data_IF_890554701295
#
_entry.id   IF_890554701295
#
_cell.length_a   1.000
_cell.length_b   1.000
_cell.length_c   1.000
_cell.angle_alpha   90.00
_cell.angle_beta   90.00
_cell.angle_gamma   90.00
#
_symmetry.space_group_name_H-M   'P 1'
#
loop_
_entity.id
_entity.type
_entity.pdbx_description
1 polymer ?
#
# COMPACT_ATOMS: atom_id res chain seq x y z
N UNK A 1 5.67 -33.09 -44.58
CA UNK A 1 6.76 -31.53 -44.60
C UNK A 1 6.57 -30.92 -43.56
N UNK A 2 7.07 -31.41 -42.54
CA UNK A 2 7.08 -31.16 -40.71
C UNK A 2 7.52 -29.27 -40.59
N UNK A 3 6.80 -28.71 -39.78
CA UNK A 3 7.81 -27.40 -39.48
C UNK A 3 8.33 -27.44 -38.31
N UNK A 4 9.29 -27.14 -38.73
CA UNK A 4 10.73 -27.07 -37.33
C UNK A 4 10.55 -26.11 -36.31
N UNK A 5 10.16 -27.03 -34.84
CA UNK A 5 10.24 -25.94 -34.07
C UNK A 5 11.61 -25.37 -33.62
N UNK A 6 11.87 -23.90 -33.81
CA UNK A 6 12.81 -23.75 -33.52
C UNK A 6 13.41 -23.09 -31.66
N UNK A 7 14.31 -24.16 -31.36
CA UNK A 7 14.42 -24.08 -29.97
C UNK A 7 14.52 -22.87 -29.14
N UNK A 8 13.20 -22.35 -28.22
CA UNK A 8 13.39 -21.37 -27.03
C UNK A 8 14.38 -22.42 -26.35
N UNK A 9 15.95 -22.03 -26.07
CA UNK A 9 16.19 -22.44 -24.98
C UNK A 9 15.99 -22.64 -23.23
N UNK A 10 15.61 -23.98 -23.34
CA UNK A 10 15.30 -23.91 -21.60
C UNK A 10 16.68 -23.48 -20.99
N UNK A 11 16.29 -22.58 -20.15
CA UNK A 11 16.77 -22.03 -18.87
C UNK A 11 17.24 -23.74 -17.57
N UNK A 12 18.73 -23.98 -17.71
CA UNK A 12 19.10 -25.17 -16.66
C UNK A 12 17.78 -24.78 -15.34
N UNK A 13 17.37 -26.04 -15.22
CA UNK A 13 16.92 -26.24 -13.90
C UNK A 13 17.62 -26.52 -12.57
N UNK A 14 17.87 -24.76 -12.43
CA UNK A 14 18.70 -24.66 -11.03
C UNK A 14 16.98 -23.66 -10.31
N UNK A 15 16.40 -24.22 -9.31
CA UNK A 15 15.38 -23.62 -8.86
C UNK A 15 15.98 -22.30 -7.79
N UNK A 16 16.65 -22.28 -8.19
CA UNK A 16 18.03 -20.91 -6.91
C UNK A 16 18.77 -19.98 -7.85
N UNK A 17 18.30 -18.60 -7.91
CA UNK A 17 18.65 -17.61 -8.53
C UNK A 17 19.78 -16.88 -7.52
N UNK A 18 20.58 -15.81 -7.97
CA UNK A 18 21.46 -14.93 -6.75
C UNK A 18 21.41 -13.76 -7.66
N UNK A 19 21.09 -12.55 -7.06
CA UNK A 19 21.48 -11.54 -6.97
C UNK A 19 22.16 -10.86 -6.30
N UNK A 20 23.09 -9.32 -6.69
CA UNK A 20 23.52 -8.57 -5.70
C UNK A 20 22.72 -7.75 -5.26
N UNK A 21 21.75 -7.73 -5.71
CA UNK A 21 20.33 -6.57 -5.27
C UNK A 21 18.81 -7.40 -5.53
N UNK A 22 18.26 -7.77 -4.15
CA UNK A 22 16.78 -8.34 -4.05
C UNK A 22 15.96 -6.61 -3.78
N UNK A 23 14.98 -6.57 -4.37
CA UNK A 23 13.86 -5.76 -4.62
C UNK A 23 12.63 -6.12 -4.61
N UNK A 24 11.36 -6.21 -2.86
CA UNK A 24 10.26 -6.17 -3.06
C UNK A 24 9.48 -5.13 -2.86
N UNK A 25 8.70 -5.16 -4.39
CA UNK A 25 8.12 -4.27 -4.79
C UNK A 25 8.45 -3.01 -5.22
N UNK A 26 7.22 -3.59 -6.78
CA UNK A 26 7.81 -2.61 -8.03
C UNK A 26 6.87 -1.10 -7.75
N UNK A 27 6.80 -0.77 -6.94
CA UNK A 27 6.10 0.55 -6.65
C UNK A 27 6.96 1.82 -7.32
N UNK A 28 6.88 3.09 -7.27
CA UNK A 28 8.08 3.92 -7.22
C UNK A 28 9.27 4.04 -6.50
N UNK A 29 9.00 3.57 -5.25
CA UNK A 29 10.61 3.56 -4.94
C UNK A 29 11.10 2.31 -5.38
N UNK A 30 10.81 1.02 -5.46
CA UNK A 30 11.27 -0.34 -6.05
C UNK A 30 12.28 -0.31 -7.38
N UNK A 31 11.03 0.74 -8.53
CA UNK A 31 11.46 0.53 -9.84
C UNK A 31 12.68 1.87 -9.61
N UNK A 32 12.65 2.77 -8.79
CA UNK A 32 13.62 4.05 -8.88
C UNK A 32 15.26 2.70 -8.11
N UNK A 33 14.93 2.48 -7.03
CA UNK A 33 15.95 1.52 -6.85
C UNK A 33 16.55 0.83 -7.49
N UNK A 34 15.51 -0.09 -8.49
CA UNK A 34 16.67 -0.92 -9.22
C UNK A 34 17.13 -0.36 -10.45
N UNK A 35 16.52 0.48 -11.03
CA UNK A 35 17.14 1.73 -11.65
C UNK A 35 18.78 2.38 -10.83
N UNK A 36 18.57 2.96 -9.69
CA UNK A 36 19.84 3.10 -9.10
C UNK A 36 20.69 2.03 -9.11
N UNK A 37 20.38 1.03 -8.43
CA UNK A 37 21.48 -0.33 -8.52
C UNK A 37 21.65 -0.73 -9.85
N UNK A 38 21.34 -1.19 -10.99
CA UNK A 38 21.62 -1.55 -12.07
C UNK A 38 22.59 -0.29 -12.44
N UNK A 39 22.10 0.98 -12.58
CA UNK A 39 22.94 2.16 -12.88
C UNK A 39 24.76 1.76 -12.45
N UNK A 40 24.88 1.31 -11.11
CA UNK A 40 25.73 0.64 -9.88
C UNK A 40 26.36 -0.55 -10.90
N UNK A 41 26.35 -1.01 -11.61
CA UNK A 41 26.68 -2.02 -12.23
C UNK A 41 26.15 -3.52 -11.66
N UNK A 42 25.08 -3.53 -10.25
CA UNK A 42 24.46 -4.51 -9.91
C UNK A 42 23.70 -5.37 -11.29
N UNK A 43 23.81 -7.04 -10.25
CA UNK A 43 22.76 -7.40 -10.52
C UNK A 43 21.42 -7.79 -9.89
N UNK A 44 20.62 -6.88 -10.71
CA UNK A 44 18.92 -6.82 -9.77
C UNK A 44 17.71 -7.86 -9.85
N UNK A 45 17.44 -8.31 -9.14
CA UNK A 45 15.81 -8.87 -9.09
C UNK A 45 14.35 -7.56 -8.36
N UNK A 46 13.65 -7.58 -9.16
CA UNK A 46 12.41 -6.82 -8.39
C UNK A 46 11.33 -7.57 -8.86
N UNK A 47 10.80 -8.01 -7.42
CA UNK A 47 9.63 -8.81 -6.95
C UNK A 47 8.69 -7.79 -7.08
N UNK A 48 7.22 -7.88 -7.84
CA UNK A 48 6.30 -7.19 -7.02
C UNK A 48 4.98 -8.61 -7.56
N UNK A 49 3.48 -8.69 -6.72
CA UNK A 49 2.47 -8.83 -6.36
C UNK A 49 1.56 -8.76 -7.50
N UNK A 50 2.08 -7.77 -8.11
CA UNK A 50 0.57 -7.51 -9.15
C UNK A 50 1.35 -7.78 -10.86
N UNK A 51 0.82 -7.97 -11.97
CA UNK A 51 1.19 -8.12 -13.28
C UNK A 51 2.06 -7.22 -13.88
N UNK A 52 1.45 -6.08 -13.45
CA UNK A 52 3.22 -4.56 -14.41
C UNK A 52 3.50 -3.60 -13.01
N UNK A 53 4.30 -3.60 -13.49
CA UNK A 53 5.37 -2.41 -12.58
C UNK A 53 4.76 -1.05 -12.17
N UNK A 54 4.44 -0.35 -11.01
CA UNK A 54 4.09 1.01 -10.80
C UNK A 54 3.26 1.35 -9.48
N UNK A 55 3.06 -0.42 -8.89
CA UNK A 55 2.04 0.04 -7.54
C UNK A 55 1.03 0.75 -7.32
N UNK A 56 0.71 0.93 -6.62
CA UNK A 56 -1.24 1.09 -6.67
C UNK A 56 -1.21 2.86 -6.87
N UNK A 57 -0.01 3.39 -7.47
CA UNK A 57 -0.41 4.89 -7.51
C UNK A 57 -0.32 5.05 -9.25
N UNK A 58 0.75 3.96 -10.17
CA UNK A 58 0.48 3.74 -11.06
C UNK A 58 0.38 2.14 -11.76
N UNK A 59 -1.01 2.21 -11.08
CA UNK A 59 -1.73 0.43 -11.54
C UNK A 59 -2.39 1.41 -12.90
N UNK A 60 -1.94 0.35 -13.76
CA UNK A 60 -2.72 0.21 -14.87
C UNK A 60 -3.49 -0.98 -15.07
N UNK A 61 -4.82 -0.33 -16.42
CA UNK A 61 -5.41 -1.13 -16.71
C UNK A 61 -6.21 -0.93 -17.91
N UNK A 62 -7.95 -1.76 -18.25
CA UNK A 62 -8.28 -1.10 -19.86
C UNK A 62 -8.44 0.12 -19.95
N UNK A 63 -7.81 0.65 -20.98
CA UNK A 63 -7.92 2.20 -21.43
C UNK A 63 -7.24 3.22 -20.45
N UNK A 64 -6.10 2.50 -19.56
CA UNK A 64 -5.91 3.64 -18.76
C UNK A 64 -4.51 4.42 -19.36
N UNK A 65 -4.52 5.45 -18.68
CA UNK A 65 -3.24 6.24 -19.40
C UNK A 65 -2.50 6.55 -18.30
N UNK A 66 -1.47 6.01 -18.34
CA UNK A 66 0.25 6.13 -17.45
C UNK A 66 0.85 7.88 -17.25
N UNK A 67 0.78 8.03 -16.34
CA UNK A 67 2.15 9.58 -16.43
C UNK A 67 3.32 9.15 -17.15
N UNK A 68 3.47 10.55 -18.04
CA UNK A 68 4.87 10.06 -19.09
C UNK A 68 5.89 9.58 -18.06
N UNK A 69 5.89 10.02 -16.25
CA UNK A 69 7.25 9.40 -15.61
C UNK A 69 7.13 7.75 -15.46
N UNK A 70 6.24 7.48 -15.22
CA UNK A 70 5.65 5.84 -15.05
C UNK A 70 6.01 5.24 -16.09
N UNK A 71 5.42 5.62 -17.50
CA UNK A 71 5.70 4.70 -18.67
C UNK A 71 7.44 4.74 -18.97
N UNK A 72 8.16 6.12 -18.63
CA UNK A 72 9.50 6.31 -19.15
C UNK A 72 9.87 5.13 -18.24
N UNK A 73 9.58 4.99 -16.67
CA UNK A 73 10.66 4.35 -15.74
C UNK A 73 10.07 2.66 -16.34
N UNK A 74 8.82 2.61 -16.84
CA UNK A 74 8.82 0.92 -16.90
C UNK A 74 9.73 0.58 -17.93
N UNK A 75 9.96 1.77 -19.24
CA UNK A 75 10.16 1.45 -20.35
C UNK A 75 12.06 0.80 -19.64
N UNK A 76 12.62 2.41 -18.94
CA UNK A 76 13.94 1.90 -18.65
C UNK A 76 14.24 0.63 -17.91
N UNK A 77 13.13 0.28 -17.08
CA UNK A 77 13.44 -1.34 -16.62
C UNK A 77 13.19 -2.13 -17.08
N UNK A 78 12.11 -2.19 -18.05
CA UNK A 78 12.43 -3.86 -19.02
C UNK A 78 13.36 -3.16 -20.02
N UNK A 79 14.07 -2.32 -20.27
CA UNK A 79 15.45 -2.18 -21.57
C UNK A 79 16.29 -2.74 -20.60
N UNK A 80 16.82 -3.16 -19.53
CA UNK A 80 17.94 -3.47 -18.41
C UNK A 80 18.21 -4.84 -18.49
N UNK A 81 19.19 -5.02 -19.08
CA UNK A 81 19.74 -6.48 -18.97
C UNK A 81 20.05 -6.46 -17.65
N UNK A 82 20.74 -6.14 -16.49
CA UNK A 82 20.86 -6.01 -14.89
C UNK A 82 19.58 -5.93 -14.26
N UNK A 83 18.23 -6.24 -14.97
CA UNK A 83 16.92 -6.40 -14.02
C UNK A 83 16.35 -7.07 -14.53
N UNK A 84 16.07 -8.66 -13.90
CA UNK A 84 15.19 -9.09 -13.89
C UNK A 84 13.68 -8.93 -13.32
N UNK A 85 12.57 -8.87 -14.03
CA UNK A 85 11.44 -8.61 -13.55
C UNK A 85 10.95 -10.00 -13.42
N UNK A 86 10.30 -10.07 -11.80
CA UNK A 86 9.29 -10.94 -11.22
C UNK A 86 8.14 -10.58 -10.83
N UNK A 87 7.06 -10.60 -12.18
CA UNK A 87 5.83 -9.56 -11.64
C UNK A 87 4.96 -10.72 -11.54
N UNK A 88 4.01 -10.79 -11.20
CA UNK A 88 2.29 -11.68 -10.18
C UNK A 88 3.02 -12.41 -9.25
N UNK A 89 4.59 -12.41 -8.83
CA UNK A 89 5.05 -13.08 -7.74
C UNK A 89 4.51 -12.41 -6.19
N UNK A 90 4.89 -13.51 -5.39
CA UNK A 90 4.52 -13.03 -4.14
C UNK A 90 5.89 -13.79 -3.17
N UNK A 91 6.42 -12.60 -2.24
CA UNK A 91 6.88 -13.49 -1.35
C UNK A 91 6.38 -14.03 -0.01
N UNK A 92 6.54 -15.34 -0.01
CA UNK A 92 5.68 -16.47 0.42
C UNK A 92 6.65 -16.71 1.86
N UNK A 93 7.89 -16.81 2.07
CA UNK A 93 8.80 -16.86 3.30
C UNK A 93 10.37 -16.50 3.28
N UNK A 94 11.01 -16.25 4.40
CA UNK A 94 12.06 -15.76 4.42
C UNK A 94 13.21 -17.47 4.86
N UNK A 95 13.37 -18.46 4.18
CA UNK A 95 13.42 -19.44 5.15
C UNK A 95 14.92 -19.99 5.56
N UNK A 96 16.09 -18.77 5.01
CA UNK A 96 17.34 -18.45 5.69
C UNK A 96 17.66 -17.10 5.55
N UNK A 97 19.25 -16.95 5.88
CA UNK A 97 19.57 -15.86 5.94
C UNK A 97 19.56 -15.67 3.96
N UNK A 98 19.21 -14.17 3.72
CA UNK A 98 19.51 -14.22 2.21
C UNK A 98 18.81 -14.61 1.60
N UNK A 99 18.08 -15.14 2.09
CA UNK A 99 17.09 -16.08 1.13
C UNK A 99 15.52 -15.40 0.94
N UNK A 100 14.76 -15.37 -0.15
CA UNK A 100 13.22 -15.38 0.27
C UNK A 100 12.72 -16.77 -0.89
N UNK A 101 12.00 -17.28 -0.45
CA UNK A 101 11.15 -18.08 -1.09
C UNK A 101 9.61 -17.44 -1.51
N UNK A 102 9.70 -17.35 -2.97
CA UNK A 102 9.07 -16.68 -3.94
C UNK A 102 7.93 -17.58 -4.91
N UNK A 103 6.58 -16.98 -5.24
CA UNK A 103 5.80 -17.99 -5.39
C UNK A 103 5.04 -17.19 -6.40
N UNK A 104 4.72 -17.49 -7.80
CA UNK A 104 3.76 -17.23 -8.82
C UNK A 104 3.08 -18.16 -9.38
N UNK A 105 1.56 -18.04 -10.26
CA UNK A 105 1.19 -18.82 -10.46
C UNK A 105 1.55 -20.05 -11.36
N UNK A 106 2.67 -20.09 -11.79
CA UNK A 106 2.87 -20.92 -12.23
C UNK A 106 4.15 -21.85 -11.57
N UNK A 107 5.04 -21.65 -10.56
CA UNK A 107 6.09 -22.14 -10.08
C UNK A 107 6.66 -21.21 -8.83
N UNK A 108 6.98 -21.83 -7.84
CA UNK A 108 8.07 -21.32 -6.70
C UNK A 108 9.49 -21.51 -7.06
N UNK A 109 10.37 -20.41 -6.53
CA UNK A 109 11.82 -20.57 -6.17
C UNK A 109 12.44 -19.93 -5.35
N UNK A 110 13.82 -20.07 -4.98
CA UNK A 110 14.10 -19.45 -3.86
C UNK A 110 15.71 -18.69 -5.01
N UNK A 111 15.55 -17.17 -3.91
CA UNK A 111 15.90 -15.96 -4.51
C UNK A 111 16.84 -15.50 -3.38
N UNK A 112 18.49 -16.11 -3.79
CA UNK A 112 19.34 -15.57 -3.16
C UNK A 112 19.98 -13.99 -3.14
N UNK A 113 20.59 -13.29 -2.22
CA UNK A 113 21.10 -11.65 -2.65
C UNK A 113 21.81 -11.43 -1.91
N UNK A 114 22.86 -10.41 -1.87
CA UNK A 114 23.36 -9.57 -1.35
C UNK A 114 22.98 -8.89 -0.65
N UNK A 115 22.22 -7.61 -0.74
CA UNK A 115 21.34 -6.38 -0.31
C UNK A 115 19.94 -7.11 -0.98
N UNK A 116 19.20 -7.05 -0.06
CA UNK A 116 17.73 -6.52 0.20
C UNK A 116 17.19 -5.41 0.17
N UNK A 117 16.03 -4.95 -0.36
CA UNK A 117 15.87 -3.65 -0.39
C UNK A 117 14.43 -3.89 -0.58
N UNK A 118 13.56 -3.54 1.03
CA UNK A 118 11.89 -3.55 1.01
C UNK A 118 11.16 -2.09 0.34
N UNK A 119 10.55 -2.29 -0.65
CA UNK A 119 9.60 -1.23 -1.12
C UNK A 119 7.95 -1.85 -0.70
N UNK A 120 7.74 -2.14 0.12
CA UNK A 120 6.49 -3.03 0.33
C UNK A 120 5.58 -2.05 0.71
N UNK A 121 5.60 -0.76 0.28
CA UNK A 121 4.63 0.43 0.39
C UNK A 121 3.87 0.23 1.39
N UNK A 122 2.30 0.98 1.18
CA UNK A 122 1.08 0.43 2.82
C UNK A 122 0.38 0.41 1.80
N UNK A 123 -0.69 0.00 3.16
CA UNK A 123 -1.91 -0.16 2.84
C UNK A 123 -3.10 0.55 3.28
N UNK A 124 -4.32 0.48 3.05
CA UNK A 124 -4.86 1.88 3.46
C UNK A 124 -5.85 1.47 4.91
N UNK A 125 -5.45 2.51 5.88
CA UNK A 125 -6.26 1.97 7.15
C UNK A 125 -7.67 2.43 6.78
N UNK A 126 -8.66 1.17 7.64
CA UNK A 126 -10.32 1.22 7.79
C UNK A 126 -10.64 0.95 8.82
N UNK A 127 -11.49 1.53 9.44
CA UNK A 127 -11.77 1.96 10.27
C UNK A 127 -13.71 1.35 10.46
N UNK A 128 -14.11 0.42 11.90
CA UNK A 128 -15.60 -0.19 11.48
C UNK A 128 -16.53 1.05 11.70
N UNK A 129 -17.56 1.39 10.90
CA UNK A 129 -18.70 1.56 11.26
C UNK A 129 -19.79 1.33 11.08
N UNK A 130 -21.37 1.40 11.42
CA UNK A 130 -22.11 0.34 11.47
C UNK A 130 -22.39 0.28 9.77
N UNK A 131 -22.59 -0.87 9.20
CA UNK A 131 -22.58 -1.05 8.00
C UNK A 131 -21.34 -0.83 6.67
N UNK A 132 -20.23 -1.17 7.62
CA UNK A 132 -19.04 -0.59 6.66
C UNK A 132 -18.57 -1.77 6.10
N UNK A 133 -19.04 -3.07 6.25
CA UNK A 133 -18.97 -4.29 5.10
C UNK A 133 -19.62 -4.75 4.58
N UNK A 134 -21.26 -3.43 4.35
CA UNK A 134 -21.82 -3.85 3.27
C UNK A 134 -21.12 -3.65 1.85
N UNK A 135 -22.15 -5.16 0.75
CA UNK A 135 -21.67 -5.04 -0.84
C UNK A 135 -22.18 -3.29 -1.30
N UNK A 136 -21.10 -2.82 -1.66
CA UNK A 136 -20.94 -1.40 -2.33
C UNK A 136 -19.94 -0.33 -1.34
N UNK A 137 -19.70 -0.79 -0.11
CA UNK A 137 -18.51 -0.12 0.59
C UNK A 137 -17.05 -0.75 0.53
N UNK A 138 -16.33 0.30 -0.04
CA UNK A 138 -15.04 -0.03 -0.04
C UNK A 138 -14.00 0.88 0.43
N UNK A 139 -12.83 0.90 1.08
CA UNK A 139 -11.76 2.18 0.57
C UNK A 139 -11.32 2.49 -0.21
N UNK A 140 -11.29 3.88 -0.05
CA UNK A 140 -10.85 5.03 -0.93
C UNK A 140 -9.83 4.58 -2.19
N UNK A 141 -9.18 4.28 -1.60
CA UNK A 141 -8.29 3.21 -2.61
C UNK A 141 -8.32 2.59 -3.12
N UNK A 142 -9.27 1.19 -2.23
CA UNK A 142 -10.08 0.32 -2.80
C UNK A 142 -10.90 0.60 -4.51
N UNK A 143 -11.74 1.23 -3.91
CA UNK A 143 -12.20 1.60 -4.97
C UNK A 143 -11.91 2.41 -6.44
N UNK A 144 -10.55 3.38 -6.26
CA UNK A 144 -9.45 3.27 -7.74
C UNK A 144 -8.81 2.22 -7.50
N UNK A 145 -8.58 1.38 -7.30
CA UNK A 145 -7.75 0.29 -7.71
C UNK A 145 -8.85 -0.95 -8.38
N UNK A 146 -9.89 -0.82 -8.11
CA UNK A 146 -11.18 -1.20 -8.63
C UNK A 146 -11.76 -0.76 -9.82
N UNK A 147 -11.95 0.48 -10.38
CA UNK A 147 -12.13 1.26 -11.06
C UNK A 147 -10.88 1.43 -12.00
N UNK A 148 -9.50 1.26 -11.66
CA UNK A 148 -8.31 1.49 -12.93
C UNK A 148 -8.65 -0.02 -13.32
N UNK A 149 -8.90 -1.32 -12.64
CA UNK A 149 -8.61 -2.59 -12.67
C UNK A 149 -9.77 -2.92 -13.90
N UNK A 150 -11.02 -2.12 -14.31
CA UNK A 150 -12.09 -2.63 -15.50
C UNK A 150 -13.01 -2.58 -14.43
N UNK A 151 -13.78 -2.26 -13.39
CA UNK A 151 -15.47 -2.14 -12.69
C UNK A 151 -15.92 -1.40 -12.88
N UNK A 152 -16.92 -1.62 -13.91
CA UNK A 152 -17.87 -0.15 -14.39
C UNK A 152 -18.66 0.31 -12.96
N UNK A 153 -18.26 1.73 -13.01
CA UNK A 153 -18.58 2.96 -12.12
C UNK A 153 -19.53 3.99 -12.99
N UNK A 154 -20.30 3.52 -14.14
CA UNK A 154 -20.45 4.78 -15.35
C UNK A 154 -22.02 4.52 -14.82
N UNK A 155 -22.54 6.15 -14.36
CA UNK A 155 -24.05 6.29 -14.22
C UNK A 155 -24.15 5.63 -12.47
N UNK A 156 -23.43 5.44 -11.90
CA UNK A 156 -23.44 5.28 -10.21
C UNK A 156 -23.19 6.71 -9.58
N UNK A 157 -23.94 6.72 -8.61
CA UNK A 157 -23.88 7.38 -7.46
C UNK A 157 -22.90 7.04 -6.42
N UNK A 158 -21.80 7.94 -5.99
CA UNK A 158 -20.76 6.93 -5.49
C UNK A 158 -20.24 8.44 -4.33
N UNK A 159 -20.14 8.20 -3.10
CA UNK A 159 -20.02 9.22 -1.94
C UNK A 159 -18.51 8.67 -2.02
N UNK A 160 -17.59 9.29 -1.43
CA UNK A 160 -15.80 9.14 -1.02
C UNK A 160 -15.78 10.12 0.09
N UNK A 161 -15.28 9.27 1.29
CA UNK A 161 -15.72 9.87 2.65
C UNK A 161 -14.05 9.37 3.38
N UNK A 162 -13.73 9.96 4.16
CA UNK A 162 -12.40 9.86 5.10
C UNK A 162 -11.30 11.07 5.74
N UNK A 163 -10.32 10.75 4.79
CA UNK A 163 -9.28 11.44 5.41
C UNK A 163 -8.05 11.66 4.26
N UNK A 164 -7.44 12.42 3.89
CA UNK A 164 -6.52 12.49 3.11
C UNK A 164 -6.98 12.91 1.26
N UNK A 165 -5.31 13.39 0.75
CA UNK A 165 -5.90 13.32 -0.41
C UNK A 165 -5.83 12.13 -1.26
N UNK A 166 -6.03 11.60 -1.02
CA UNK A 166 -6.55 10.27 -1.96
C UNK A 166 -8.07 10.17 -2.23
N UNK A 167 -8.70 10.51 -1.41
CA UNK A 167 -10.18 11.48 -1.40
C UNK A 167 -10.31 12.08 -2.83
N UNK A 168 -9.03 12.82 -3.21
CA UNK A 168 -9.83 13.34 -4.26
C UNK A 168 -9.51 12.89 -5.70
N UNK A 169 -8.11 11.89 -5.49
CA UNK A 169 -7.35 11.02 -6.21
C UNK A 169 -8.89 9.80 -6.66
N UNK A 170 -9.09 9.15 -5.76
CA UNK A 170 -10.52 8.31 -6.05
C UNK A 170 -11.87 9.26 -6.85
N UNK A 171 -12.04 10.17 -6.31
CA UNK A 171 -13.16 11.02 -7.21
C UNK A 171 -12.55 11.01 -8.72
N UNK A 172 -11.67 11.97 -9.19
CA UNK A 172 -10.98 12.51 -10.47
C UNK A 172 -10.98 10.85 -11.04
N UNK A 173 -10.87 9.39 -10.47
CA UNK A 173 -10.76 8.52 -11.05
C UNK A 173 -11.98 8.01 -11.10
N UNK A 174 -12.94 7.68 -10.40
CA UNK A 174 -13.98 7.64 -10.58
C UNK A 174 -14.98 8.70 -12.00
N UNK A 175 -14.73 9.83 -11.90
CA UNK A 175 -15.69 10.86 -12.92
C UNK A 175 -15.40 10.55 -13.86
N UNK A 176 -13.85 10.23 -14.08
CA UNK A 176 -13.03 10.22 -15.19
C UNK A 176 -13.80 8.79 -16.44
N UNK A 177 -14.29 8.03 -15.04
CA UNK A 177 -14.95 6.26 -15.83
C UNK A 177 -16.49 6.44 -15.63
N UNK A 178 -16.71 7.84 -15.83
CA UNK A 178 -18.54 8.61 -16.11
C UNK A 178 -18.95 8.30 -14.50
N UNK A 179 -18.96 8.02 -13.21
CA UNK A 179 -19.38 7.62 -12.18
C UNK A 179 -19.96 9.23 -11.83
N UNK A 180 -21.39 9.37 -10.87
CA UNK A 180 -21.83 10.70 -10.33
C UNK A 180 -21.13 10.58 -9.20
N UNK A 181 -19.80 11.50 -8.90
CA UNK A 181 -19.31 11.67 -7.34
C UNK A 181 -20.32 12.66 -6.56
N UNK A 182 -21.00 12.16 -5.79
CA UNK A 182 -22.32 13.12 -4.99
C UNK A 182 -21.70 14.10 -3.92
N UNK A 183 -20.95 13.44 -3.29
CA UNK A 183 -19.95 13.83 -1.67
C UNK A 183 -18.54 13.63 -1.73
N UNK A 184 -17.96 14.42 -1.48
CA UNK A 184 -16.44 14.19 -0.66
C UNK A 184 -16.21 14.49 0.35
N UNK A 185 -15.88 13.52 1.36
CA UNK A 185 -16.21 14.31 2.74
C UNK A 185 -15.15 13.78 3.18
N UNK A 186 -14.37 14.95 3.48
CA UNK A 186 -13.37 15.45 4.65
C UNK A 186 -13.27 15.49 5.89
N UNK A 187 -12.99 14.30 6.84
CA UNK A 187 -13.00 14.71 7.82
C UNK A 187 -12.07 15.84 8.64
N UNK A 188 -11.15 16.36 8.08
CA UNK A 188 -10.45 17.26 8.89
C UNK A 188 -10.82 18.97 8.76
N UNK A 189 -10.83 19.79 10.02
CA UNK A 189 -11.91 20.81 9.72
C UNK A 189 -11.03 21.90 8.82
N UNK A 190 -11.73 22.54 8.57
CA UNK A 190 -11.61 23.27 7.64
C UNK A 190 -10.37 24.73 7.54
N UNK A 191 -9.82 25.16 8.64
CA UNK A 191 -8.96 25.65 8.93
C UNK A 191 -7.49 24.95 9.16
N UNK A 192 -7.68 23.57 9.12
CA UNK A 192 -6.42 22.82 8.94
C UNK A 192 -6.13 23.23 7.51
N UNK A 193 -7.51 22.41 6.65
CA UNK A 193 -6.93 22.18 4.96
C UNK A 193 -6.69 23.84 4.63
N UNK A 194 -6.89 24.65 5.16
CA UNK A 194 -7.04 26.20 4.38
C UNK A 194 -5.37 26.57 4.84
N UNK A 195 -4.93 26.21 6.37
CA UNK A 195 -3.67 25.94 6.54
C UNK A 195 -2.58 25.40 5.81
N UNK A 196 -2.97 24.08 5.18
CA UNK A 196 -2.20 23.42 4.47
C UNK A 196 -1.89 23.81 2.93
N UNK A 197 -3.31 24.45 2.23
CA UNK A 197 -3.13 24.76 1.09
C UNK A 197 -2.27 25.88 1.01
N UNK A 198 -2.39 26.86 2.37
CA UNK A 198 -1.84 28.20 2.37
C UNK A 198 -0.16 27.50 2.40
N UNK A 199 0.73 26.84 2.48
CA UNK A 199 1.95 26.14 2.20
C UNK A 199 2.25 25.45 0.91
N UNK A 200 1.18 25.82 0.15
CA UNK A 200 1.08 24.72 -1.17
C UNK A 200 2.24 25.23 -1.63
N UNK A 201 2.55 26.82 -1.73
CA UNK A 201 3.60 27.44 -2.80
C UNK A 201 4.97 27.01 -2.45
N UNK A 202 5.45 26.43 -0.99
CA UNK A 202 6.61 25.90 -1.34
C UNK A 202 6.51 24.43 -2.28
N UNK A 203 5.59 24.00 -2.57
CA UNK A 203 5.65 23.03 -3.91
C UNK A 203 5.00 23.14 -4.99
N UNK A 204 5.15 23.89 -6.10
CA UNK A 204 4.20 24.26 -7.02
C UNK A 204 3.89 23.16 -7.41
N UNK A 205 4.84 22.05 -7.82
CA UNK A 205 3.96 20.82 -8.62
C UNK A 205 2.46 20.40 -7.73
N UNK A 206 2.36 20.30 -6.00
CA UNK A 206 1.56 19.96 -5.50
C UNK A 206 0.23 21.02 -5.22
N UNK A 207 0.67 22.28 -5.32
CA UNK A 207 -0.09 23.64 -5.25
C UNK A 207 -1.31 23.56 -7.12
N UNK A 208 -0.21 23.03 -8.25
CA UNK A 208 -0.89 22.71 -9.14
C UNK A 208 -2.02 21.57 -9.60
N UNK A 209 -1.65 20.14 -8.73
CA UNK A 209 -2.39 19.33 -8.34
C UNK A 209 -3.55 19.49 -7.54
N UNK A 210 -3.22 19.87 -6.61
CA UNK A 210 -4.19 20.67 -6.08
C UNK A 210 -5.09 21.58 -6.54
N UNK A 211 -5.29 22.37 -7.31
CA UNK A 211 -6.18 22.89 -8.14
C UNK A 211 -7.19 22.22 -9.47
N UNK A 212 -6.32 21.52 -9.96
CA UNK A 212 -7.22 20.36 -10.42
C UNK A 212 -7.26 19.27 -10.36
N UNK A 213 -7.56 19.27 -8.74
CA UNK A 213 -8.81 18.13 -8.22
C UNK A 213 -9.36 19.08 -7.10
N UNK A 214 -9.46 20.57 -7.52
CA UNK A 214 -11.00 21.27 -6.87
C UNK A 214 -11.81 20.80 -7.01
N UNK A 215 -12.93 20.64 -6.14
CA UNK A 215 -14.10 20.11 -6.27
C UNK A 215 -15.48 20.64 -5.17
N UNK A 216 -16.45 21.11 -6.43
CA UNK A 216 -17.63 21.44 -5.66
C UNK A 216 -18.24 20.82 -4.70
N UNK A 217 -18.07 19.41 -4.81
CA UNK A 217 -18.56 18.28 -3.87
C UNK A 217 -17.97 18.18 -2.76
N UNK A 218 -16.71 18.76 -2.44
CA UNK A 218 -15.65 18.83 -1.12
C UNK A 218 -16.07 19.52 -0.21
N UNK A 219 -16.35 18.73 0.59
CA UNK A 219 -16.58 19.00 2.21
C UNK A 219 -15.62 18.52 3.42
N UNK A 220 -15.56 20.03 3.86
CA UNK A 220 -14.80 19.57 5.29
C UNK A 220 -15.73 19.54 6.52
N UNK A 221 -15.09 18.76 7.65
CA UNK A 221 -15.69 18.67 8.87
C UNK A 221 -16.58 17.47 8.58
N UNK A 222 -16.37 16.83 7.93
CA UNK A 222 -17.44 15.60 7.05
C UNK A 222 -16.97 14.08 7.69
N UNK A 223 -17.60 13.66 7.85
CA UNK A 223 -17.45 12.13 8.26
C UNK A 223 -18.80 10.84 8.46
N UNK A 224 -18.58 9.94 7.91
CA UNK A 224 -19.68 8.83 7.56
C UNK A 224 -19.78 8.43 9.41
N UNK A 225 -21.69 8.39 9.05
CA UNK A 225 -21.97 8.04 11.40
C UNK A 225 -22.20 6.27 10.41
N UNK A 226 -22.62 6.09 9.07
CA UNK A 226 -23.36 4.74 9.10
C UNK A 226 -23.64 4.64 7.20
N UNK A 227 -23.26 3.55 6.96
CA UNK A 227 -23.86 2.63 5.75
C UNK A 227 -25.46 2.40 5.61
N UNK A 228 -26.53 2.93 5.08
CA UNK A 228 -27.84 1.81 4.95
C UNK A 228 -27.71 1.31 4.02
N UNK A 229 -28.17 0.11 4.20
CA UNK A 229 -29.11 -0.71 3.19
C UNK A 229 -29.29 -2.42 4.14
N UNK A 230 -29.91 -3.07 3.10
CA UNK A 230 -30.19 -4.63 3.89
C UNK A 230 -28.91 -5.83 2.88
N UNK A 231 -29.37 -5.51 1.75
CA UNK A 231 -28.19 -6.40 1.24
C UNK A 231 -27.34 -6.43 0.81
N UNK A 232 -27.27 -4.62 0.15
CA UNK A 232 -26.50 -3.62 -0.16
C UNK A 232 -26.75 -1.90 -0.06
N UNK A 233 -25.18 -1.55 -0.02
CA UNK A 233 -25.23 -0.02 0.05
C UNK A 233 -26.68 0.23 -0.71
N UNK A 234 -27.55 1.09 -0.22
CA UNK A 234 -28.70 2.61 -0.79
C UNK A 234 -27.86 3.31 -0.18
N UNK A 235 -27.62 3.89 0.55
CA UNK A 235 -27.78 5.34 1.26
C UNK A 235 -26.42 5.36 2.04
N UNK A 236 -26.14 6.78 2.81
CA UNK A 236 -25.15 6.76 3.74
C UNK A 236 -25.09 8.66 4.60
N UNK A 237 -25.68 8.16 6.18
CA UNK A 237 -25.92 9.07 6.77
C UNK A 237 -24.39 9.57 7.14
N UNK A 238 -24.27 11.21 7.15
CA UNK A 238 -22.62 11.59 7.37
C UNK A 238 -23.15 12.69 8.22
N UNK A 239 -22.31 13.29 9.43
CA UNK A 239 -22.29 14.00 10.17
C UNK A 239 -21.22 15.37 9.46
N UNK A 240 -22.20 16.57 8.60
CA UNK A 240 -21.42 17.16 8.09
C UNK A 240 -22.06 18.62 8.91
N UNK A 241 -20.95 19.54 9.41
CA UNK A 241 -20.87 20.56 10.15
C UNK A 241 -21.72 20.51 11.27
N UNK A 242 -21.93 19.95 12.03
CA UNK A 242 -22.72 19.74 13.14
C UNK A 242 -23.97 18.82 12.54
N UNK A 243 -23.95 18.90 11.57
CA UNK A 243 -25.73 18.20 10.96
C UNK A 243 -25.42 16.81 10.52
N UNK A 244 -26.61 16.35 10.84
CA UNK A 244 -26.64 14.92 10.20
C UNK A 244 -27.43 14.99 8.71
N UNK A 245 -26.89 14.38 7.58
CA UNK A 245 -27.27 14.17 6.33
C UNK A 245 -27.66 12.91 5.91
N UNK A 246 -28.35 12.42 5.15
CA UNK A 246 -28.49 10.81 4.63
C UNK A 246 -28.40 11.71 2.94
N UNK A 247 -27.81 10.76 2.22
CA UNK A 247 -27.60 10.83 0.90
C UNK A 247 -27.65 9.40 0.01
N UNK A 248 -28.71 9.65 -0.65
CA UNK A 248 -28.93 8.17 -1.60
C UNK A 248 -27.27 8.16 -2.36
N UNK A 249 -26.76 6.68 -2.42
CA UNK A 249 -25.86 6.64 -3.54
C UNK A 249 -25.58 4.60 -3.18
N UNK A 250 -25.17 4.27 -4.69
CA UNK A 250 -24.27 2.97 -5.16
C UNK A 250 -23.49 2.51 -4.72
N UNK A 251 -22.21 3.62 -4.49
CA UNK A 251 -21.26 2.68 -3.78
C UNK A 251 -20.55 4.22 -2.88
N UNK A 252 -19.99 3.97 -1.61
CA UNK A 252 -19.41 4.76 -0.75
C UNK A 252 -17.52 3.71 -0.89
N UNK A 253 -17.36 4.85 -1.23
CA UNK A 253 -15.40 4.64 -0.69
C UNK A 253 -15.27 5.63 0.40
N UNK A 254 -14.57 4.07 1.92
CA UNK A 254 -14.41 5.25 3.31
C UNK A 254 -12.94 4.87 3.50
N UNK A 255 -11.91 5.48 3.69
CA UNK A 255 -10.58 5.56 3.59
C UNK A 255 -9.74 6.36 4.69
N UNK A 256 -9.02 6.09 5.84
CA UNK A 256 -8.80 7.37 7.15
C UNK A 256 -7.10 6.93 6.57
N UNK A 257 -6.73 6.83 5.55
CA UNK A 257 -5.05 7.02 5.49
C UNK A 257 -4.24 6.62 5.35
N UNK A 258 -3.29 5.73 5.63
CA UNK A 258 -2.52 4.51 5.35
C UNK A 258 -1.28 4.36 6.15
N UNK A 259 -1.28 2.52 6.35
CA UNK A 259 -0.44 2.47 6.90
C UNK A 259 0.32 1.62 6.71
N UNK A 260 1.50 1.53 6.57
CA UNK A 260 3.36 0.95 6.60
C UNK A 260 3.22 -0.73 6.35
N UNK A 261 3.30 -1.16 5.14
CA UNK A 261 3.35 -2.46 5.18
C UNK A 261 4.84 -2.69 6.01
N UNK A 262 4.45 -3.22 6.87
CA UNK A 262 6.11 -3.62 7.70
C UNK A 262 6.44 -5.33 7.83
N UNK A 263 5.54 -6.17 7.31
CA UNK A 263 5.45 -7.63 7.90
C UNK A 263 6.72 -8.31 7.50
N UNK A 264 6.92 -8.15 5.87
CA UNK A 264 8.18 -8.70 5.90
C UNK A 264 9.31 -8.03 6.56
N UNK A 265 9.39 -7.12 6.73
CA UNK A 265 10.66 -6.19 7.62
C UNK A 265 10.76 -6.98 9.26
N UNK A 266 9.37 -7.19 10.06
CA UNK A 266 9.22 -7.48 11.21
C UNK A 266 9.64 -8.82 11.39
N UNK A 267 9.04 -10.00 9.86
CA UNK A 267 9.53 -11.26 10.06
C UNK A 267 11.03 -11.72 9.91
N UNK A 268 12.05 -10.52 9.18
CA UNK A 268 13.12 -10.26 9.29
C UNK A 268 14.15 -9.48 10.39
N UNK A 269 13.49 -9.55 11.43
CA UNK A 269 13.80 -8.69 12.50
C UNK A 269 14.45 -7.28 12.32
N UNK A 270 13.88 -6.03 11.32
CA UNK A 270 14.19 -4.86 11.51
C UNK A 270 13.01 -4.52 12.64
N UNK A 271 14.02 -3.42 13.33
CA UNK A 271 13.27 -2.42 13.97
C UNK A 271 12.19 -1.63 13.29
N UNK A 272 10.97 -1.15 14.51
CA UNK A 272 10.33 0.03 13.45
C UNK A 272 10.08 1.00 14.04
N UNK A 273 10.17 2.48 13.73
CA UNK A 273 9.40 3.80 14.35
C UNK A 273 8.67 3.60 15.28
N UNK A 274 8.67 3.95 16.77
CA UNK A 274 8.19 3.56 17.86
C UNK A 274 6.76 4.63 17.66
N UNK A 275 6.99 5.66 16.24
CA UNK A 275 5.61 7.04 16.21
C UNK A 275 4.45 6.39 15.14
N UNK A 276 5.22 5.80 14.32
CA UNK A 276 4.73 5.77 12.98
C UNK A 276 4.53 4.37 12.46
N UNK A 277 4.86 3.29 13.33
CA UNK A 277 5.28 1.72 12.69
C UNK A 277 5.33 1.50 11.54
N UNK A 278 6.41 2.09 10.59
CA UNK A 278 6.97 2.33 9.92
C UNK A 278 8.43 1.56 10.02
N UNK A 279 9.05 1.26 9.23
CA UNK A 279 10.65 0.49 9.25
C UNK A 279 11.38 1.46 9.79
N UNK A 280 12.14 1.78 10.58
CA UNK A 280 13.18 2.11 10.90
C UNK A 280 14.12 2.29 10.07
N UNK A 281 14.92 3.44 9.33
CA UNK A 281 15.95 3.98 8.62
C UNK A 281 16.72 5.16 8.52
N UNK A 282 18.05 4.79 8.21
CA UNK A 282 19.37 5.78 8.40
C UNK A 282 18.82 7.27 6.89
N UNK A 283 19.70 7.96 7.15
CA UNK A 283 19.85 8.80 5.76
C UNK A 283 20.21 8.25 4.54
N UNK A 284 20.25 7.14 4.56
CA UNK A 284 20.88 6.54 3.26
C UNK A 284 19.87 5.18 3.29
N UNK A 285 18.49 5.43 3.21
CA UNK A 285 17.79 3.69 3.76
C UNK A 285 18.21 3.05 4.04
N UNK A 286 19.40 2.53 4.95
CA UNK A 286 19.89 1.21 5.80
C UNK A 286 18.50 1.68 7.20
N UNK A 287 18.72 -0.04 7.13
CA UNK A 287 17.84 -0.92 8.49
C UNK A 287 18.97 -0.73 9.42
N UNK A 288 18.58 -1.14 10.40
CA UNK A 288 19.05 -1.90 11.50
C UNK A 288 20.19 -2.89 11.13
N UNK A 289 19.34 -3.79 10.13
CA UNK A 289 20.11 -5.26 10.21
C UNK A 289 21.02 -4.77 8.61
N UNK A 290 22.46 -5.61 8.52
CA UNK A 290 23.19 -5.22 7.80
C UNK A 290 22.76 -5.74 6.54
N UNK A 291 23.13 -5.65 5.42
CA UNK A 291 22.21 -5.98 3.90
C UNK A 291 20.84 -5.76 3.73
N UNK A 292 20.30 -5.04 4.79
CA UNK A 292 18.77 -4.68 4.28
C UNK A 292 18.42 -3.08 4.56
N UNK A 293 18.23 -2.87 3.53
CA UNK A 293 17.65 -1.63 3.14
C UNK A 293 16.17 -1.43 3.29
N UNK A 294 15.05 -0.09 3.35
CA UNK A 294 13.66 0.01 2.87
C UNK A 294 13.92 1.14 2.75
N UNK A 295 12.54 1.67 1.52
CA UNK A 295 12.43 2.97 1.13
C UNK A 295 10.88 2.69 0.27
N UNK A 296 10.09 4.22 0.24
CA UNK A 296 9.01 4.30 0.18
C UNK A 296 7.98 3.97 1.24
N UNK A 297 6.79 3.99 1.23
CA UNK A 297 5.86 4.28 2.04
C UNK A 297 5.79 3.23 3.23
N UNK A 298 7.00 2.04 3.15
CA UNK A 298 6.84 1.22 4.35
C UNK A 298 8.20 2.18 5.61
N UNK A 299 8.69 2.81 4.87
CA UNK A 299 9.49 3.98 5.79
C UNK A 299 9.14 4.83 5.91
N UNK A 300 7.58 5.24 6.03
CA UNK A 300 6.82 6.75 6.29
C UNK A 300 5.69 6.73 4.82
N UNK A 301 4.50 7.49 5.42
CA UNK A 301 3.82 7.74 4.39
C UNK A 301 3.78 9.07 4.02
N UNK A 302 4.24 9.31 2.55
CA UNK A 302 5.39 10.62 2.11
C UNK A 302 4.71 10.80 0.36
N UNK A 303 4.51 9.97 -0.23
CA UNK A 303 3.77 9.69 -1.59
C UNK A 303 4.90 9.50 -2.58
N UNK A 304 4.99 9.40 -4.34
CA UNK A 304 5.26 8.79 -4.86
C UNK A 304 6.66 9.75 -5.21
N UNK A 305 6.97 10.93 -4.87
CA UNK A 305 7.90 11.58 -5.16
C UNK A 305 9.03 11.43 -4.30
N UNK A 306 8.86 11.58 -3.25
CA UNK A 306 9.38 11.03 -1.68
C UNK A 306 10.24 9.81 -2.10
N UNK A 307 9.16 8.79 -2.42
CA UNK A 307 9.42 7.54 -2.24
C UNK A 307 10.39 7.34 -3.58
N UNK A 308 10.17 7.92 -4.71
CA UNK A 308 11.50 8.14 -5.74
C UNK A 308 12.74 8.40 -5.31
N UNK A 309 12.55 9.67 -4.53
CA UNK A 309 14.32 9.32 -4.05
C UNK A 309 14.40 8.78 -2.95
N UNK A 310 14.01 8.03 -2.22
CA UNK A 310 14.16 7.30 -1.27
C UNK A 310 14.55 5.90 -1.72
N UNK A 311 13.99 5.20 -2.87
CA UNK A 311 14.83 4.40 -3.76
C UNK A 311 15.67 4.09 -4.17
N UNK A 312 15.70 5.19 -5.03
CA UNK A 312 17.16 6.03 -5.38
C UNK A 312 18.15 5.50 -4.41
N UNK A 313 18.30 6.41 -3.53
CA UNK A 313 19.17 5.97 -2.25
C UNK A 313 19.24 4.97 -1.50
N UNK A 314 18.57 4.26 -1.55
CA UNK A 314 18.37 2.73 -1.03
C UNK A 314 18.98 1.89 -2.33
N UNK A 315 19.15 2.12 -3.44
CA UNK A 315 19.62 1.46 -4.75
C UNK A 315 20.91 1.79 -4.58
N UNK A 316 21.50 2.77 -4.62
CA UNK A 316 22.86 3.53 -4.73
C UNK A 316 23.86 2.87 -3.47
N UNK A 317 22.95 2.95 -1.97
CA UNK A 317 23.70 2.81 -1.31
C UNK A 317 23.59 1.08 -0.84
N UNK A 318 22.62 0.50 -1.53
CA UNK A 318 22.82 -0.96 -1.53
C UNK A 318 23.87 -1.69 -2.62
N UNK A 319 24.44 -0.48 -3.77
CA UNK A 319 25.57 -0.60 -4.67
C UNK A 319 26.82 -0.70 -4.16
N UNK A 320 26.56 0.23 -2.96
CA UNK A 320 27.98 0.51 -1.78
C UNK A 320 28.44 2.30 -2.87
N UNK A 321 27.69 2.69 -3.63
CA UNK A 321 27.68 4.11 -4.29
C UNK A 321 27.09 5.49 -3.47
N UNK A 322 27.46 5.46 -1.87
CA UNK A 322 27.22 6.56 -1.14
C UNK A 322 27.10 7.67 -1.52
N UNK A 323 28.05 8.00 -1.96
CA UNK A 323 28.62 9.45 -2.72
C UNK A 323 26.91 10.01 -3.36
N UNK A 324 26.79 9.18 -4.23
CA UNK A 324 25.39 9.20 -4.92
C UNK A 324 24.14 9.35 -4.29
N UNK A 325 24.12 8.63 -3.29
CA UNK A 325 22.96 7.91 -2.36
C UNK A 325 22.66 9.75 -1.49
N UNK A 326 23.69 10.01 -1.09
CA UNK A 326 24.08 11.53 0.00
C UNK A 326 23.87 12.53 -1.11
N UNK A 327 24.16 12.77 -2.14
CA UNK A 327 23.82 13.59 -3.16
C UNK A 327 22.27 14.05 -3.32
N UNK A 328 21.58 12.80 -2.85
CA UNK A 328 19.88 13.03 -3.15
C UNK A 328 19.47 13.26 -1.56
N UNK A 329 19.63 13.96 -0.46
CA UNK A 329 19.19 14.61 0.85
C UNK A 329 18.69 15.71 0.76
N UNK A 330 19.22 16.49 0.05
CA UNK A 330 18.21 18.00 0.08
C UNK A 330 17.09 17.72 -0.64
N UNK A 331 16.91 16.50 -1.61
CA UNK A 331 15.55 16.33 -2.05
C UNK A 331 14.42 15.56 -1.21
N UNK A 332 15.26 14.88 -0.84
CA UNK A 332 14.30 13.46 0.31
C UNK A 332 14.18 14.80 1.46
N UNK A 333 14.92 15.65 2.39
CA UNK A 333 14.34 16.37 3.26
C UNK A 333 13.00 17.59 2.86
N UNK A 334 13.10 17.95 1.66
CA UNK A 334 12.09 18.53 1.02
C UNK A 334 10.76 17.65 0.83
N UNK A 335 11.19 16.80 0.41
CA UNK A 335 9.78 15.94 0.39
C UNK A 335 8.92 15.42 1.49
N UNK A 336 10.14 15.23 2.31
CA UNK A 336 9.95 14.93 3.69
C UNK A 336 9.06 15.74 4.80
N UNK A 337 9.55 16.87 4.34
CA UNK A 337 8.80 18.18 4.83
C UNK A 337 7.47 18.30 4.20
N UNK A 338 6.82 18.12 2.81
CA UNK A 338 5.47 17.75 2.32
C UNK A 338 4.80 16.68 3.10
N UNK A 339 5.61 15.71 3.28
CA UNK A 339 4.92 14.35 3.97
C UNK A 339 4.24 14.45 5.37
N UNK A 340 5.16 15.27 6.19
CA UNK A 340 4.82 15.70 7.48
C UNK A 340 3.81 16.67 7.53
N UNK A 341 3.60 17.94 6.32
CA UNK A 341 2.32 18.48 6.33
C UNK A 341 1.26 17.59 6.26
N UNK A 342 1.62 16.75 5.01
CA UNK A 342 0.22 16.29 5.31
C UNK A 342 -0.43 15.52 6.12
N UNK A 343 0.53 14.72 6.80
CA UNK A 343 0.34 13.46 8.03
C UNK A 343 -0.63 15.04 9.15
N UNK A 344 0.29 15.85 9.40
CA UNK A 344 -0.42 17.01 9.91
C UNK A 344 -1.98 17.07 10.01
N UNK A 345 -2.01 17.79 8.15
CA UNK A 345 -2.99 18.31 8.08
C UNK A 345 -3.93 17.49 8.29
N UNK A 346 -4.15 15.73 7.71
CA UNK A 346 -5.13 15.18 7.53
C UNK A 346 -5.03 13.70 9.05
N UNK A 347 -4.62 14.43 10.19
CA UNK A 347 -5.08 13.68 11.32
C UNK A 347 -6.08 13.40 11.88
N UNK A 348 -6.14 12.01 12.13
CA UNK A 348 -7.76 11.52 12.66
C UNK A 348 -8.14 12.09 13.25
N UNK A 349 -9.24 12.39 13.48
CA UNK A 349 -10.10 12.90 14.80
C UNK A 349 -10.40 11.89 15.34
N UNK A 350 -10.01 11.88 17.01
CA UNK A 350 -10.61 10.66 17.96
C UNK A 350 -11.97 9.85 17.74
N UNK A 351 -12.54 10.79 17.40
CA UNK A 351 -14.48 10.68 16.89
C UNK A 351 -14.50 9.48 16.36
N UNK A 352 -13.53 9.34 14.88
CA UNK A 352 -13.51 8.45 14.52
C UNK A 352 -13.45 7.06 14.60
N UNK A 353 -12.87 6.61 15.53
CA UNK A 353 -12.54 5.46 16.53
C UNK A 353 -13.47 4.76 17.22
N UNK A 354 -14.86 5.64 17.68
CA UNK A 354 -16.00 5.51 18.66
C UNK A 354 -16.96 5.38 17.71
N UNK A 355 -17.18 5.46 16.36
CA UNK A 355 -18.58 5.13 15.19
C UNK A 355 -18.58 3.47 15.39
N UNK A 356 -18.08 2.70 15.47
CA UNK A 356 -18.47 1.22 15.65
C UNK A 356 -19.38 0.95 16.70
N UNK A 357 -20.67 0.11 16.78
CA UNK A 357 -21.44 -0.08 17.38
C UNK A 357 -20.90 -1.54 18.30
N UNK A 358 -21.70 -2.21 19.51
CA UNK A 358 -21.30 -3.43 20.13
C UNK A 358 -21.29 -4.63 18.94
N UNK A 359 -22.29 -4.15 17.36
CA UNK A 359 -22.32 -5.71 16.93
C UNK A 359 -21.84 -5.12 15.55
N UNK A 360 -21.08 -4.00 15.11
CA UNK A 360 -20.56 -3.89 14.03
C UNK A 360 -19.56 -4.74 14.10
N UNK A 361 -18.90 -5.58 12.61
CA UNK A 361 -18.00 -6.47 12.62
C UNK A 361 -16.53 -5.76 12.45
N UNK A 362 -15.96 -6.02 13.41
CA UNK A 362 -14.48 -5.92 13.39
C UNK A 362 -13.78 -7.02 12.21
N UNK A 363 -13.70 -7.92 12.47
CA UNK A 363 -13.25 -8.81 11.47
C UNK A 363 -13.98 -9.63 10.55
N UNK A 364 -14.42 -8.67 9.32
CA UNK A 364 -15.23 -9.13 8.49
C UNK A 364 -14.54 -10.43 7.80
N UNK A 365 -13.89 -11.33 7.48
CA UNK A 365 -13.26 -12.17 7.48
C UNK A 365 -14.24 -13.52 8.42
N UNK A 366 -14.36 -13.53 9.25
CA UNK A 366 -14.37 -14.52 10.32
C UNK A 366 -15.86 -14.19 11.51
N UNK A 367 -16.50 -12.65 10.61
CA UNK A 367 -17.64 -12.04 11.15
C UNK A 367 -17.90 -11.67 12.53
N UNK A 368 -16.55 -11.62 12.93
CA UNK A 368 -16.55 -10.95 14.31
C UNK A 368 -16.83 -9.51 15.21
N UNK A 369 -17.56 -9.39 15.75
CA UNK A 369 -18.50 -8.00 15.87
C UNK A 369 -17.70 -7.52 17.04
N UNK A 370 -17.60 -6.08 17.14
CA UNK A 370 -16.90 -5.74 18.41
C UNK A 370 -16.97 -5.95 19.46
N UNK A 371 -17.96 -6.38 19.96
CA UNK A 371 -18.50 -6.93 21.66
C UNK A 371 -17.48 -8.13 21.59
N UNK A 372 -17.32 -9.02 21.00
CA UNK A 372 -16.80 -10.25 20.92
C UNK A 372 -15.08 -9.86 20.93
N UNK A 373 -14.55 -8.52 20.91
CA UNK A 373 -13.47 -7.79 21.40
C UNK A 373 -12.67 -7.08 22.10
N UNK A 374 -14.12 -5.91 22.43
CA UNK A 374 -13.82 -5.23 23.21
C UNK A 374 -12.94 -5.58 24.88
N UNK A 375 -13.51 -6.71 25.11
CA UNK A 375 -13.01 -7.20 26.65
C UNK A 375 -11.62 -7.92 26.92
N UNK A 376 -11.04 -7.92 25.66
CA UNK A 376 -9.64 -8.48 25.32
C UNK A 376 -8.66 -7.46 25.28
N UNK A 377 -7.66 -7.86 26.09
CA UNK A 377 -6.76 -6.66 26.51
C UNK A 377 -5.49 -6.62 25.17
N UNK A 378 -5.39 -7.32 24.51
CA UNK A 378 -4.55 -7.64 23.51
C UNK A 378 -4.93 -8.44 22.30
N UNK A 379 -3.92 -8.13 21.06
CA UNK A 379 -4.56 -8.94 19.61
C UNK A 379 -4.90 -10.06 19.67
N UNK A 380 -3.52 -11.05 20.43
CA UNK A 380 -3.56 -12.33 20.72
C UNK A 380 -4.77 -13.11 21.71
N UNK A 381 -5.27 -12.27 22.78
CA UNK A 381 -6.50 -12.99 23.06
C UNK A 381 -7.59 -13.29 22.62
N UNK A 382 -7.77 -11.51 21.89
CA UNK A 382 -9.14 -11.34 20.89
C UNK A 382 -8.66 -12.45 19.57
N UNK A 383 -7.76 -12.86 19.17
CA UNK A 383 -7.08 -13.81 18.02
C UNK A 383 -7.85 -15.09 18.45
N UNK A 384 -7.54 -15.88 19.65
CA UNK A 384 -8.00 -17.10 20.15
C UNK A 384 -9.32 -17.11 20.72
N UNK A 385 -9.77 -16.55 20.79
CA UNK A 385 -11.35 -16.11 21.78
C UNK A 385 -12.16 -16.22 20.85
N UNK A 386 -11.87 -15.32 19.93
CA UNK A 386 -12.56 -14.83 18.65
C UNK A 386 -12.82 -15.15 17.84
N UNK A 387 -11.39 -15.84 17.17
CA UNK A 387 -10.52 -16.09 15.58
C UNK A 387 -10.81 -14.69 15.00
N UNK A 388 -10.75 -13.74 15.78
CA UNK A 388 -10.20 -12.31 14.98
C UNK A 388 -9.08 -12.04 14.57
N UNK A 389 -8.72 -12.00 13.21
CA UNK A 389 -7.58 -11.84 11.94
C UNK A 389 -7.09 -13.37 11.80
N UNK A 390 -7.97 -14.52 12.01
CA UNK A 390 -7.39 -15.80 11.59
C UNK A 390 -8.00 -15.87 10.04
N UNK A 391 -8.51 -14.99 9.58
CA UNK A 391 -9.11 -15.75 8.05
C UNK A 391 -8.35 -15.29 7.23
N UNK A 392 -8.89 -15.29 6.15
CA UNK A 392 -7.85 -15.21 4.71
C UNK A 392 -6.81 -13.47 4.72
N UNK A 393 -7.36 -12.46 4.86
CA UNK A 393 -6.56 -11.39 5.40
C UNK A 393 -5.37 -11.13 6.58
N UNK A 394 -5.05 -12.11 7.43
CA UNK A 394 -4.28 -12.56 8.38
C UNK A 394 -4.28 -11.25 9.14
N UNK A 395 -5.63 -10.77 9.81
CA UNK A 395 -5.57 -9.62 10.57
C UNK A 395 -4.94 -8.68 9.83
N UNK A 396 -4.43 -8.39 8.67
CA UNK A 396 -4.32 -6.96 7.83
C UNK A 396 -5.37 -5.64 7.81
N UNK A 397 -6.33 -5.96 8.12
CA UNK A 397 -7.72 -5.20 8.01
C UNK A 397 -7.93 -5.52 9.78
N UNK A 398 -8.48 -5.97 10.47
CA UNK A 398 -8.99 -5.76 11.80
C UNK A 398 -8.15 -5.90 12.93
N UNK A 399 -6.82 -6.80 13.06
CA UNK A 399 -5.91 -6.12 13.77
C UNK A 399 -5.05 -4.78 13.48
N UNK A 400 -5.46 -4.43 12.40
CA UNK A 400 -5.01 -2.86 12.17
C UNK A 400 -5.49 -1.97 12.68
N UNK A 401 -7.03 -2.04 12.35
CA UNK A 401 -8.04 -1.20 13.05
C UNK A 401 -8.26 -1.52 14.68
N UNK A 402 -7.46 -2.67 15.33
CA UNK A 402 -7.40 -2.42 16.74
C UNK A 402 -6.33 -1.89 17.42
N UNK A 403 -5.14 -1.52 16.79
CA UNK A 403 -4.07 -0.94 16.83
C UNK A 403 -4.43 0.41 17.07
N UNK A 404 -5.05 1.42 16.56
CA UNK A 404 -5.83 2.57 16.62
C UNK A 404 -6.86 2.90 17.66
N UNK A 405 -7.69 1.61 17.70
CA UNK A 405 -9.18 1.46 18.37
C UNK A 405 -8.82 0.93 19.99
N UNK A 406 -8.26 0.26 19.91
CA UNK A 406 -7.29 -0.44 21.40
C UNK A 406 -6.14 -0.36 21.94
N UNK A 407 -5.34 0.45 21.23
CA UNK A 407 -4.15 0.43 21.52
C UNK A 407 -3.08 -1.48 21.41
N UNK A 408 -3.85 -2.19 20.66
CA UNK A 408 -2.80 -3.48 20.52
C UNK A 408 -1.86 -3.14 20.03
N UNK A 409 -0.56 -3.86 20.17
CA UNK A 409 0.71 -3.87 20.15
C UNK A 409 0.69 -4.36 18.59
N UNK A 410 1.69 -4.41 17.82
CA UNK A 410 2.07 -5.12 16.96
C UNK A 410 2.80 -6.79 16.76
N UNK A 411 1.74 -7.61 16.32
CA UNK A 411 2.01 -8.92 16.08
C UNK A 411 3.36 -9.03 14.89
N UNK A 412 4.02 -10.34 15.26
CA UNK A 412 5.38 -10.74 14.15
C UNK A 412 4.44 -11.54 13.27
N UNK A 413 4.06 -11.78 12.03
CA UNK A 413 3.38 -12.04 11.09
C UNK A 413 4.56 -13.46 11.11
N UNK A 414 3.64 -14.69 10.70
CA UNK A 414 3.75 -15.86 10.64
C UNK A 414 3.87 -16.38 9.60
N UNK A 415 4.95 -17.02 8.85
CA UNK A 415 5.12 -17.94 7.54
C UNK A 415 4.00 -19.04 7.32
N UNK A 416 3.81 -19.03 6.05
CA UNK A 416 3.66 -18.20 5.20
C UNK A 416 3.08 -16.50 4.61
N UNK A 417 3.42 -15.46 4.85
CA UNK A 417 3.14 -14.24 4.72
C UNK A 417 1.98 -14.06 3.78
N UNK A 418 1.95 -14.85 2.68
CA UNK A 418 0.76 -15.27 1.58
C UNK A 418 0.29 -16.55 2.02
N UNK A 419 -0.72 -17.17 1.54
CA UNK A 419 -2.02 -18.57 1.11
C UNK A 419 -0.45 -18.96 0.16
N UNK A 420 0.01 -20.11 0.35
CA UNK A 420 0.95 -20.71 -0.69
C UNK A 420 0.38 -22.07 -0.94
N UNK A 421 0.74 -22.58 -2.29
CA UNK A 421 0.86 -23.97 -2.14
C UNK A 421 1.84 -24.72 -1.38
N UNK A 422 1.12 -25.89 -1.21
CA UNK A 422 2.03 -26.94 -0.46
C UNK A 422 3.43 -27.42 -0.96
N UNK A 423 3.34 -27.44 -2.24
CA UNK A 423 4.31 -27.52 -3.27
C UNK A 423 5.40 -26.71 -2.64
N UNK A 424 5.24 -25.81 -2.87
CA UNK A 424 6.20 -24.38 -2.66
C UNK A 424 6.73 -24.27 -1.35
N UNK A 425 5.89 -24.71 -0.16
CA UNK A 425 6.51 -25.16 0.99
C UNK A 425 7.53 -26.08 1.32
N UNK A 426 7.09 -27.17 0.15
CA UNK A 426 7.59 -28.32 0.40
C UNK A 426 9.37 -28.23 -0.57
N UNK A 427 9.76 -27.18 -1.13
CA UNK A 427 11.02 -26.97 -1.99
C UNK A 427 11.93 -26.92 -0.59
N UNK A 428 12.50 -27.99 -1.07
CA UNK A 428 14.11 -27.86 0.07
C UNK A 428 15.00 -26.97 -0.25
N UNK A 429 15.78 -26.60 0.45
CA UNK A 429 17.01 -25.21 0.84
C UNK A 429 17.87 -25.42 -0.76
N UNK A 430 17.87 -26.35 -1.72
CA UNK A 430 18.20 -26.86 -2.53
C UNK A 430 17.14 -26.71 -4.10
N UNK A 431 16.24 -25.83 -4.04
CA UNK A 431 14.74 -26.34 -4.81
C UNK A 431 14.30 -27.33 -5.67
N UNK A 432 14.72 -28.60 -4.87
CA UNK A 432 13.99 -29.80 -5.43
C UNK A 432 12.02 -29.83 -4.30
N UNK A 433 11.26 -30.52 -5.11
CA UNK A 433 10.56 -30.74 -4.31
C UNK A 433 9.71 -32.25 -3.85
#
# INVERSE_FOLDING_TARGET
MSPQQSGIGQAPASCQRRYDVLIVGAGPAGMAAARAAAASGCSVALIDDNPAPGGQIWRDGPGGRLPWQARSLRHAIAAQDRIALFASTRVIAAPASRTLLVENDESAMHLQFRNLILCTGARELLLPFPGWTLPGVTGAGGLQALVKAGTPVRGERIVIAGSGPLLLAAAATARRHGAHVARIAEQAPLSRLTRFAGALWRWPSKAAQAVALLDGHYRASSHVLEALGEERLQAVRIRQGGRTVALACDRLACGFGLVPNTGLAVLLGCALDAVSDAIAVDALQRTGLPHVYAAGECTGIGGSELALIEGRIAGYAAAGADERASALTAKRARWHAFAQRVRTAFALDPVLGTLARADTPLCRCEDVPLSAIRAHPDAWQARMQSRCGMGACQGRVCVTAGRLLFGWAQSTPRPPLSPARIGTLMLDENGRS
#
